data_IF_850015395749
#
_entry.id   IF_850015395749
#
_cell.length_a   1.000
_cell.length_b   1.000
_cell.length_c   1.000
_cell.angle_alpha   90.00
_cell.angle_beta   90.00
_cell.angle_gamma   90.00
#
_symmetry.space_group_name_H-M   'P 1'
#
loop_
_entity.id
_entity.type
_entity.pdbx_description
1 polymer ?
#
# COMPACT_ATOMS: atom_id res chain seq x y z
N UNK A 1 47.97 26.08 -21.55
CA UNK A 1 47.74 24.61 -20.61
C UNK A 1 46.45 24.37 -20.79
N UNK A 2 46.26 23.11 -21.25
CA UNK A 2 44.71 22.41 -22.09
C UNK A 2 44.33 21.54 -20.50
N UNK A 3 42.68 21.93 -20.61
CA UNK A 3 42.39 21.85 -19.81
C UNK A 3 41.87 20.23 -19.88
N UNK A 4 42.54 19.36 -19.37
CA UNK A 4 41.91 17.66 -19.18
C UNK A 4 40.25 17.61 -18.82
N UNK A 5 39.09 17.39 -19.21
CA UNK A 5 37.88 17.47 -18.59
C UNK A 5 38.12 15.33 -18.30
N UNK A 6 37.84 15.04 -17.62
CA UNK A 6 37.64 14.01 -17.30
C UNK A 6 36.55 13.06 -18.26
N UNK A 7 37.00 11.92 -19.14
CA UNK A 7 35.83 11.61 -19.61
C UNK A 7 34.58 10.47 -19.11
N UNK A 8 33.23 10.91 -19.80
CA UNK A 8 32.08 10.33 -19.18
C UNK A 8 32.10 8.95 -18.74
N UNK A 9 31.64 8.62 -17.31
CA UNK A 9 31.61 7.51 -17.52
C UNK A 9 30.80 6.10 -18.23
N UNK A 10 31.42 5.24 -18.85
CA UNK A 10 30.85 4.35 -19.31
C UNK A 10 29.28 4.17 -19.93
N UNK A 11 28.80 3.94 -18.61
CA UNK A 11 27.49 3.38 -18.52
C UNK A 11 26.70 5.04 -18.76
N UNK A 12 27.23 6.27 -18.60
CA UNK A 12 26.41 7.48 -18.93
C UNK A 12 26.38 8.23 -20.54
N UNK A 13 27.64 7.00 -21.10
CA UNK A 13 27.91 7.69 -22.45
C UNK A 13 26.38 7.51 -23.03
N UNK A 14 25.58 7.97 -23.74
CA UNK A 14 24.47 7.72 -25.09
C UNK A 14 25.01 5.94 -25.54
N UNK A 15 24.37 5.11 -25.79
CA UNK A 15 24.51 4.44 -27.13
C UNK A 15 24.94 4.96 -28.13
N UNK A 16 26.19 4.35 -28.61
CA UNK A 16 26.54 4.57 -30.08
C UNK A 16 25.25 4.45 -31.26
N UNK A 17 24.48 5.88 -31.33
CA UNK A 17 23.77 5.75 -32.44
C UNK A 17 24.17 4.48 -33.22
N UNK A 18 22.92 3.81 -33.84
CA UNK A 18 22.80 2.65 -34.80
C UNK A 18 23.61 3.08 -36.24
N UNK A 19 24.32 2.07 -37.08
CA UNK A 19 24.97 2.49 -38.18
C UNK A 19 23.49 3.07 -39.15
N UNK A 20 23.59 4.43 -39.76
CA UNK A 20 22.41 4.77 -40.29
C UNK A 20 21.67 5.58 -40.05
N UNK A 21 21.56 6.16 -38.48
CA UNK A 21 21.19 7.02 -37.60
C UNK A 21 21.43 8.55 -37.82
N UNK A 22 22.99 8.77 -38.24
CA UNK A 22 23.65 9.53 -38.30
C UNK A 22 23.27 10.68 -39.48
N UNK A 23 22.44 11.78 -39.38
CA UNK A 23 22.19 12.92 -40.36
C UNK A 23 23.18 13.12 -41.15
N UNK A 24 24.40 13.73 -40.98
CA UNK A 24 26.09 14.10 -40.95
C UNK A 24 26.16 13.28 -42.04
N UNK A 25 26.26 11.98 -41.91
CA UNK A 25 26.45 10.76 -42.57
C UNK A 25 26.14 10.20 -44.05
N UNK A 26 24.57 10.49 -43.85
CA UNK A 26 23.53 9.89 -44.52
C UNK A 26 23.45 10.77 -45.78
N UNK A 27 24.14 10.94 -46.86
CA UNK A 27 24.01 11.62 -48.11
C UNK A 27 23.44 10.73 -49.13
N UNK A 28 22.79 9.62 -49.32
CA UNK A 28 22.47 8.86 -49.52
C UNK A 28 20.82 8.29 -49.61
N UNK A 29 19.72 8.69 -49.88
CA UNK A 29 18.42 8.55 -50.01
C UNK A 29 17.96 7.44 -49.79
N UNK A 30 18.26 6.25 -49.30
CA UNK A 30 17.73 4.71 -48.99
C UNK A 30 17.75 4.80 -47.23
N UNK A 31 16.91 5.89 -46.76
CA UNK A 31 15.89 5.77 -45.42
C UNK A 31 14.81 4.70 -45.56
N UNK A 32 15.60 3.77 -44.46
CA UNK A 32 13.77 2.80 -44.47
C UNK A 32 12.75 3.41 -44.15
N UNK A 33 12.08 3.64 -44.53
CA UNK A 33 10.92 3.87 -44.38
C UNK A 33 10.03 3.32 -42.88
N UNK A 34 10.13 3.96 -41.83
CA UNK A 34 9.66 3.20 -40.78
C UNK A 34 8.57 2.47 -41.21
N UNK A 35 8.29 0.58 -40.91
CA UNK A 35 6.99 0.20 -41.35
C UNK A 35 6.02 0.99 -40.79
N UNK A 36 4.45 0.45 -41.50
CA UNK A 36 3.69 0.88 -40.95
C UNK A 36 3.18 0.52 -39.42
N UNK A 37 4.10 -0.56 -39.05
CA UNK A 37 3.33 -0.89 -37.50
C UNK A 37 4.44 -0.17 -36.53
N UNK A 38 5.82 0.47 -36.72
CA UNK A 38 6.73 1.12 -36.18
C UNK A 38 6.00 2.73 -36.20
N UNK A 39 5.69 2.96 -36.99
CA UNK A 39 5.04 4.80 -37.12
C UNK A 39 3.87 4.56 -36.18
N UNK A 40 2.73 3.43 -35.98
CA UNK A 40 1.91 3.14 -35.27
C UNK A 40 2.22 2.98 -33.51
N UNK A 41 3.18 2.55 -33.50
CA UNK A 41 3.96 2.39 -32.36
C UNK A 41 4.59 4.02 -31.63
N UNK A 42 5.52 4.42 -33.03
CA UNK A 42 5.60 5.82 -32.25
C UNK A 42 5.13 6.90 -32.03
N UNK A 43 3.83 6.77 -32.80
CA UNK A 43 2.72 7.57 -32.28
C UNK A 43 1.54 7.36 -30.97
N UNK A 44 1.84 6.21 -30.78
CA UNK A 44 1.36 5.61 -29.52
C UNK A 44 1.87 5.85 -28.48
N UNK A 45 3.67 5.63 -28.65
CA UNK A 45 4.12 6.17 -27.56
C UNK A 45 4.30 8.04 -27.36
N UNK A 46 4.15 8.85 -28.39
CA UNK A 46 4.02 10.45 -28.23
C UNK A 46 2.90 10.59 -27.42
N UNK A 47 2.06 9.81 -28.10
CA UNK A 47 0.19 10.19 -27.66
C UNK A 47 0.21 10.17 -25.81
N UNK A 48 0.76 8.92 -25.37
CA UNK A 48 1.57 8.59 -24.36
C UNK A 48 2.18 9.90 -23.27
N UNK A 49 3.33 9.79 -24.52
CA UNK A 49 4.13 11.18 -23.19
C UNK A 49 3.45 12.30 -23.27
N UNK A 50 2.82 12.82 -24.50
CA UNK A 50 2.07 13.77 -24.49
C UNK A 50 0.95 13.82 -22.92
N UNK A 51 0.32 12.95 -23.03
CA UNK A 51 -0.89 13.08 -21.70
C UNK A 51 -0.06 12.79 -20.13
N UNK A 52 1.36 12.26 -20.32
CA UNK A 52 1.88 12.31 -19.04
C UNK A 52 2.63 13.84 -18.86
N UNK A 53 2.90 14.11 -19.73
CA UNK A 53 3.34 15.46 -20.27
C UNK A 53 2.16 16.70 -19.32
N UNK A 54 1.27 16.32 -20.15
CA UNK A 54 0.32 17.44 -19.54
C UNK A 54 -0.57 16.82 -17.93
N UNK A 55 -0.61 15.90 -17.39
CA UNK A 55 -0.33 15.73 -16.49
C UNK A 55 0.51 15.61 -15.46
N UNK A 56 2.09 15.96 -15.41
CA UNK A 56 2.63 16.98 -14.78
C UNK A 56 2.75 18.14 -15.01
N UNK A 57 2.59 18.83 -16.19
CA UNK A 57 2.24 20.39 -15.55
C UNK A 57 1.28 20.72 -14.93
N UNK A 58 0.39 19.70 -14.84
CA UNK A 58 -0.78 20.15 -13.72
C UNK A 58 -0.99 20.01 -12.24
N UNK A 59 0.18 18.82 -11.96
CA UNK A 59 0.20 18.27 -10.89
C UNK A 59 1.17 18.63 -10.23
N UNK A 60 2.36 18.70 -11.15
CA UNK A 60 4.19 18.60 -10.35
C UNK A 60 4.25 17.36 -9.89
N UNK A 61 3.45 16.50 -9.88
CA UNK A 61 3.74 15.26 -9.08
C UNK A 61 4.93 14.39 -9.48
N UNK A 62 5.47 14.37 -10.62
CA UNK A 62 6.50 13.45 -10.96
C UNK A 62 7.61 13.24 -10.64
N UNK A 63 8.35 14.85 -9.79
CA UNK A 63 9.50 14.78 -9.40
C UNK A 63 9.21 14.01 -7.63
N UNK A 64 8.41 14.18 -7.32
CA UNK A 64 7.62 13.69 -5.94
C UNK A 64 7.18 11.91 -6.08
N UNK A 65 7.24 11.60 -7.39
CA UNK A 65 6.72 10.25 -7.63
C UNK A 65 7.88 9.61 -7.52
N UNK A 66 9.04 9.89 -8.57
CA UNK A 66 10.81 9.65 -8.67
C UNK A 66 11.18 9.51 -7.86
N UNK A 67 10.79 10.58 -6.79
CA UNK A 67 12.21 10.82 -5.38
C UNK A 67 11.82 9.45 -4.57
N UNK A 68 10.31 9.51 -4.43
CA UNK A 68 9.95 8.46 -3.84
C UNK A 68 9.72 7.15 -4.33
N UNK A 69 9.69 6.63 -5.45
CA UNK A 69 9.89 4.83 -6.43
C UNK A 69 11.22 4.86 -6.72
N UNK A 70 12.16 5.87 -6.94
CA UNK A 70 13.33 5.16 -7.48
C UNK A 70 14.69 5.53 -6.17
N UNK A 71 13.94 5.88 -4.88
CA UNK A 71 14.32 5.87 -3.82
C UNK A 71 15.63 4.66 -3.67
N UNK A 72 17.03 4.47 -3.63
CA UNK A 72 18.01 3.75 -3.30
C UNK A 72 17.53 2.99 -2.15
N UNK A 73 17.71 2.07 -2.35
CA UNK A 73 17.76 0.99 -1.61
C UNK A 73 18.83 0.31 -0.67
N UNK A 74 19.20 0.78 0.72
CA UNK A 74 20.28 0.04 1.21
C UNK A 74 20.57 -1.46 0.80
N UNK A 75 22.23 -1.78 0.51
CA UNK A 75 22.75 -3.10 0.97
C UNK A 75 22.75 -3.48 1.78
N UNK A 76 21.85 -5.28 1.83
CA UNK A 76 21.88 -6.12 3.30
C UNK A 76 20.43 -6.05 3.70
N UNK A 77 19.69 -5.22 2.89
CA UNK A 77 18.14 -5.54 3.18
C UNK A 77 17.69 -7.11 3.31
N UNK A 78 17.07 -7.45 3.83
CA UNK A 78 16.49 -8.23 4.03
C UNK A 78 14.87 -8.79 4.12
N UNK A 79 14.48 -10.08 4.39
CA UNK A 79 13.28 -10.28 3.95
C UNK A 79 12.04 -9.27 4.93
N UNK A 80 12.38 -9.16 6.55
CA UNK A 80 11.88 -8.52 7.67
C UNK A 80 11.42 -7.15 7.66
N UNK A 81 12.24 -6.44 6.20
CA UNK A 81 11.92 -5.01 5.94
C UNK A 81 10.33 -5.23 4.80
N UNK A 82 10.20 -6.48 4.84
CA UNK A 82 8.79 -6.07 3.67
C UNK A 82 7.67 -6.45 4.43
N UNK A 83 7.42 -6.49 6.11
CA UNK A 83 6.29 -6.71 7.19
C UNK A 83 5.56 -5.96 7.34
N UNK A 84 6.56 -4.46 6.44
CA UNK A 84 5.46 -3.26 6.94
C UNK A 84 4.70 -2.85 5.98
N UNK A 85 5.32 -3.21 4.57
CA UNK A 85 4.43 -3.86 3.53
C UNK A 85 3.05 -4.22 3.17
N UNK A 86 3.37 -5.75 3.97
CA UNK A 86 2.50 -7.08 4.30
C UNK A 86 1.70 -6.78 5.38
N UNK A 87 1.75 -5.84 6.17
CA UNK A 87 0.94 -5.24 6.75
C UNK A 87 -0.58 -4.19 6.36
N UNK A 88 0.32 -3.08 5.70
CA UNK A 88 -0.41 -2.42 4.80
C UNK A 88 -1.32 -3.19 3.92
N UNK A 89 -0.88 -4.03 2.85
CA UNK A 89 -1.35 -4.56 2.04
C UNK A 89 -2.45 -5.86 2.26
N UNK A 90 -2.42 -6.61 4.08
CA UNK A 90 -3.50 -6.93 5.02
C UNK A 90 -4.76 -5.40 5.66
N UNK A 91 -4.03 -4.77 5.64
CA UNK A 91 -5.04 -3.23 5.83
C UNK A 91 -5.89 -3.04 5.02
N UNK A 92 -5.31 -3.02 3.06
CA UNK A 92 -6.52 -2.95 2.42
C UNK A 92 -6.89 -3.63 1.83
N UNK A 93 -6.38 -4.86 2.38
CA UNK A 93 -7.61 -6.16 2.48
C UNK A 93 -8.61 -6.40 3.34
N UNK A 94 -8.73 -5.56 4.65
CA UNK A 94 -9.58 -5.61 5.32
C UNK A 94 -10.49 -4.30 5.19
N UNK A 95 -9.96 -3.38 4.23
CA UNK A 95 -10.57 -2.16 4.06
C UNK A 95 -11.45 -2.14 2.94
N UNK A 96 -11.41 -3.46 1.97
CA UNK A 96 -12.10 -3.64 0.63
C UNK A 96 -13.29 -4.87 1.29
N UNK A 97 -12.55 -5.54 1.76
CA UNK A 97 -13.74 -6.68 2.24
C UNK A 97 -15.03 -5.99 3.43
N UNK A 98 -14.45 -4.99 3.82
CA UNK A 98 -15.14 -4.64 5.04
C UNK A 98 -16.35 -3.72 4.06
N UNK A 99 -15.77 -3.31 3.59
CA UNK A 99 -16.85 -2.19 2.98
C UNK A 99 -17.89 -2.62 2.06
N UNK A 100 -17.60 -4.17 1.58
CA UNK A 100 -18.40 -5.25 0.67
C UNK A 100 -19.21 -5.58 1.97
N UNK A 101 -18.71 -6.25 3.04
CA UNK A 101 -19.87 -6.53 4.07
C UNK A 101 -20.69 -5.32 4.89
N UNK A 102 -20.38 -4.60 5.06
CA UNK A 102 -21.40 -3.49 5.73
C UNK A 102 -22.36 -2.83 4.74
N UNK A 103 -22.26 -3.39 3.27
CA UNK A 103 -23.00 -3.14 2.18
C UNK A 103 -24.43 -3.85 2.44
N UNK A 104 -24.40 -5.21 3.49
CA UNK A 104 -25.38 -6.16 3.49
C UNK A 104 -25.37 -5.81 4.75
N UNK A 105 -24.85 -5.52 5.89
CA UNK A 105 -24.86 -5.77 7.29
C UNK A 105 -26.12 -4.86 7.44
N UNK A 106 -26.52 -4.97 8.53
CA UNK A 106 -27.57 -4.21 9.27
C UNK A 106 -27.33 -4.36 10.75
N UNK A 107 -26.72 -3.01 11.67
CA UNK A 107 -26.63 -2.94 12.62
C UNK A 107 -27.50 -2.50 14.05
N UNK A 108 -28.97 -2.83 13.38
CA UNK A 108 -29.49 -3.17 14.42
C UNK A 108 -29.83 -4.62 15.57
N UNK A 109 -29.92 -4.51 16.70
CA UNK A 109 -29.42 -5.25 17.65
C UNK A 109 -30.49 -6.18 17.36
N UNK A 110 -32.06 -6.52 16.77
CA UNK A 110 -33.00 -7.37 16.17
C UNK A 110 -32.56 -8.22 15.27
N UNK A 111 -31.25 -7.58 13.80
CA UNK A 111 -30.90 -7.98 13.03
C UNK A 111 -29.85 -8.36 12.30
N UNK A 112 -28.94 -7.68 13.52
CA UNK A 112 -27.26 -7.76 13.48
C UNK A 112 -26.91 -9.10 13.12
N UNK A 113 -27.26 -10.13 13.67
CA UNK A 113 -26.94 -11.87 13.78
C UNK A 113 -27.33 -12.01 12.69
N UNK A 114 -28.90 -11.88 11.78
CA UNK A 114 -29.55 -12.60 11.09
C UNK A 114 -28.79 -12.19 9.41
N UNK A 115 -28.41 -10.79 9.37
CA UNK A 115 -27.67 -10.03 8.53
C UNK A 115 -26.29 -10.87 7.97
N UNK A 116 -25.69 -11.38 9.42
CA UNK A 116 -23.85 -11.67 9.40
C UNK A 116 -24.21 -13.12 8.55
N UNK A 117 -25.60 -13.39 9.15
CA UNK A 117 -26.18 -14.91 8.27
C UNK A 117 -26.25 -15.24 7.19
N UNK A 118 -27.08 -14.19 6.81
CA UNK A 118 -27.04 -13.81 5.26
C UNK A 118 -26.40 -14.06 4.17
N UNK A 119 -25.42 -12.68 5.19
CA UNK A 119 -23.67 -12.68 4.03
C UNK A 119 -23.53 -14.01 3.65
N UNK A 120 -23.43 -14.69 5.19
CA UNK A 120 -22.71 -15.79 4.72
C UNK A 120 -22.97 -16.96 3.88
N UNK A 121 -24.75 -17.21 4.19
CA UNK A 121 -25.39 -18.40 3.27
C UNK A 121 -25.99 -17.80 1.72
N UNK A 122 -26.49 -16.50 1.98
CA UNK A 122 -26.76 -16.12 0.57
C UNK A 122 -26.45 -15.24 -0.48
N UNK A 123 -25.83 -14.18 0.24
CA UNK A 123 -25.00 -13.88 -1.00
C UNK A 123 -23.92 -14.52 -1.54
N UNK A 124 -23.45 -14.25 -2.87
CA UNK A 124 -22.98 -14.53 -3.55
C UNK A 124 -21.28 -14.44 -3.43
N UNK A 125 -20.29 -15.33 -2.87
CA UNK A 125 -18.82 -15.30 -2.08
C UNK A 125 -19.15 -14.79 -1.30
N UNK A 126 -20.23 -14.41 -0.49
CA UNK A 126 -20.51 -13.76 0.58
C UNK A 126 -19.39 -14.31 2.01
N UNK A 127 -19.84 -15.99 2.12
CA UNK A 127 -18.53 -16.85 2.77
C UNK A 127 -17.04 -16.72 2.58
N UNK A 128 -16.64 -16.30 1.46
CA UNK A 128 -15.39 -16.48 0.81
C UNK A 128 -14.96 -14.62 1.20
N UNK A 129 -15.82 -13.27 1.34
CA UNK A 129 -15.03 -12.08 1.70
C UNK A 129 -15.38 -12.16 3.18
N UNK A 130 -16.52 -12.22 3.76
CA UNK A 130 -16.54 -12.96 5.54
C UNK A 130 -15.48 -13.67 5.59
N UNK A 131 -14.99 -14.35 5.22
CA UNK A 131 -14.02 -15.64 5.58
C UNK A 131 -12.24 -14.50 5.96
N UNK A 132 -12.10 -13.91 4.45
CA UNK A 132 -11.02 -13.07 4.28
C UNK A 132 -10.84 -11.92 4.87
N UNK A 133 -11.88 -11.34 5.39
CA UNK A 133 -12.18 -10.24 6.58
C UNK A 133 -11.58 -10.96 7.55
N UNK A 134 -12.24 -11.89 8.45
CA UNK A 134 -12.26 -12.69 9.74
C UNK A 134 -10.93 -13.18 10.07
N UNK A 135 -10.48 -13.81 8.54
CA UNK A 135 -8.83 -14.27 9.23
C UNK A 135 -8.03 -13.29 8.64
N UNK A 136 -7.92 -12.39 7.88
CA UNK A 136 -7.09 -11.12 7.63
C UNK A 136 -6.89 -10.30 8.45
N UNK A 137 -8.08 -10.04 9.58
CA UNK A 137 -7.83 -9.80 10.99
C UNK A 137 -6.60 -10.17 11.47
N UNK A 138 -6.98 -11.56 11.61
CA UNK A 138 -6.45 -12.08 12.36
C UNK A 138 -4.45 -12.30 12.25
N UNK A 139 -4.38 -11.93 10.86
CA UNK A 139 -3.36 -11.89 9.96
C UNK A 139 -2.89 -10.38 10.16
N UNK A 140 -3.29 -9.78 9.75
CA UNK A 140 -3.02 -7.79 10.27
C UNK A 140 -2.42 -8.24 11.30
N UNK A 141 -2.85 -8.50 12.89
CA UNK A 141 -2.59 -8.65 13.71
C UNK A 141 -1.13 -8.61 14.15
N UNK A 142 -1.43 -9.95 13.49
CA UNK A 142 0.38 -10.67 13.87
C UNK A 142 1.43 -9.66 12.78
N UNK A 143 1.25 -9.93 11.53
CA UNK A 143 1.98 -8.80 11.30
C UNK A 143 2.25 -7.76 11.46
N UNK A 144 1.35 -6.43 12.08
CA UNK A 144 1.69 -5.65 13.14
C UNK A 144 2.53 -5.81 14.00
N UNK A 145 2.44 -7.12 14.88
CA UNK A 145 3.27 -7.36 15.96
C UNK A 145 4.66 -7.60 15.96
N UNK A 146 4.68 -8.70 14.10
CA UNK A 146 5.70 -8.77 13.90
C UNK A 146 7.06 -7.78 13.22
N UNK A 147 6.57 -6.33 12.50
CA UNK A 147 6.23 -5.31 12.05
C UNK A 147 7.07 -4.74 13.22
N UNK A 148 6.46 -4.64 14.39
CA UNK A 148 7.03 -3.55 15.77
C UNK A 148 7.65 -4.31 16.34
N UNK A 149 8.21 -5.42 16.51
CA UNK A 149 8.93 -6.50 17.34
C UNK A 149 10.67 -6.45 16.43
N UNK A 150 10.35 -6.37 14.88
CA UNK A 150 11.32 -5.79 14.22
C UNK A 150 11.92 -4.73 14.50
N UNK A 151 10.81 -3.56 14.50
CA UNK A 151 11.77 -2.26 14.18
C UNK A 151 12.29 -1.53 15.58
N UNK A 152 11.72 -2.26 16.55
CA UNK A 152 12.18 -2.54 18.16
C UNK A 152 13.58 -3.37 18.48
N UNK A 153 13.75 -4.46 17.72
CA UNK A 153 14.99 -5.49 17.50
C UNK A 153 15.76 -4.63 17.06
N UNK A 154 15.89 -4.09 15.98
CA UNK A 154 17.29 -3.68 14.56
C UNK A 154 16.84 -2.10 15.43
N UNK A 155 16.24 -1.17 16.38
CA UNK A 155 16.41 0.17 16.66
C UNK A 155 16.27 0.93 15.61
N UNK A 156 15.13 0.78 15.14
CA UNK A 156 14.79 1.66 14.51
C UNK A 156 13.65 2.98 14.31
N UNK A 157 13.27 2.88 15.79
CA UNK A 157 12.77 3.72 16.59
C UNK A 157 13.73 4.42 16.85
N UNK A 158 14.72 4.37 16.80
CA UNK A 158 15.99 5.94 17.16
C UNK A 158 16.34 6.93 16.25
N UNK A 159 16.71 7.89 17.34
CA UNK A 159 17.21 9.13 16.24
C UNK A 159 17.84 8.99 14.78
N UNK A 160 16.75 9.73 13.93
CA UNK A 160 16.18 10.94 13.76
C UNK A 160 14.44 10.20 13.53
N UNK A 161 14.58 8.66 13.86
CA UNK A 161 12.83 8.51 13.07
C UNK A 161 11.90 8.07 13.96
N UNK A 162 11.88 8.59 15.36
CA UNK A 162 11.26 8.87 16.84
C UNK A 162 9.91 9.07 16.49
N UNK A 163 9.35 10.38 15.77
CA UNK A 163 8.05 10.39 15.35
C UNK A 163 7.00 9.53 14.17
N UNK A 164 8.02 8.33 13.60
CA UNK A 164 7.69 7.50 12.92
C UNK A 164 7.26 6.06 13.83
N UNK A 165 8.01 6.16 14.93
CA UNK A 165 7.72 5.29 16.01
C UNK A 165 6.28 5.30 17.19
N UNK A 166 6.55 6.86 17.14
CA UNK A 166 4.87 7.64 17.71
C UNK A 166 3.49 6.91 16.72
N UNK A 167 3.80 7.51 15.72
CA UNK A 167 2.87 6.70 14.64
C UNK A 167 2.55 5.63 14.71
N UNK A 168 3.64 4.53 14.43
CA UNK A 168 3.84 3.10 14.64
C UNK A 168 2.65 2.80 15.70
N UNK A 169 2.81 3.18 16.86
CA UNK A 169 2.22 3.11 18.35
C UNK A 169 0.88 3.45 18.13
N UNK A 170 0.62 4.74 17.92
CA UNK A 170 -0.96 4.94 17.74
C UNK A 170 -1.48 4.13 17.02
N UNK A 171 -1.06 3.73 15.41
CA UNK A 171 -1.60 3.22 14.43
C UNK A 171 -2.05 1.39 15.18
N UNK A 172 -1.07 0.95 15.88
CA UNK A 172 -1.21 -0.34 16.32
C UNK A 172 -2.43 -0.74 17.99
N UNK A 173 -3.11 0.82 18.63
CA UNK A 173 -3.74 1.50 19.34
C UNK A 173 -5.18 1.51 18.50
N UNK A 174 -4.96 1.95 17.31
CA UNK A 174 -6.15 1.68 16.54
C UNK A 174 -6.95 0.88 16.00
N UNK A 175 -5.36 0.02 15.57
CA UNK A 175 -5.71 -1.54 14.98
C UNK A 175 -6.52 -2.36 16.25
N UNK A 176 -6.08 -2.58 17.22
CA UNK A 176 -6.65 -2.89 18.27
C UNK A 176 -8.14 -2.55 18.73
N UNK A 177 -8.25 -1.39 18.61
CA UNK A 177 -9.74 -0.72 18.63
C UNK A 177 -10.51 -1.25 17.58
N UNK A 178 -10.46 -1.35 16.28
CA UNK A 178 -10.73 -1.01 15.19
C UNK A 178 -11.42 -2.94 14.93
N UNK A 179 -10.10 -3.80 15.94
CA UNK A 179 -10.49 -5.18 15.84
C UNK A 179 -11.33 -5.37 16.86
N UNK A 180 -11.66 -5.11 18.01
CA UNK A 180 -12.31 -5.24 19.71
C UNK A 180 -13.78 -4.69 18.68
N UNK A 181 -14.08 -3.64 18.24
CA UNK A 181 -15.63 -3.27 17.66
C UNK A 181 -15.76 -3.96 16.19
N UNK A 182 -14.61 -4.46 15.46
CA UNK A 182 -15.17 -5.20 14.52
C UNK A 182 -15.80 -6.61 14.92
N UNK A 183 -14.86 -7.30 16.49
CA UNK A 183 -15.61 -8.29 16.84
C UNK A 183 -17.29 -8.50 17.21
N UNK A 184 -17.56 -7.53 17.45
CA UNK A 184 -18.90 -7.38 18.45
C UNK A 184 -19.93 -7.06 16.91
N UNK A 185 -19.51 -6.75 15.76
CA UNK A 185 -20.65 -6.78 14.39
C UNK A 185 -21.63 -7.81 14.47
N UNK A 186 -21.31 -8.85 14.63
CA UNK A 186 -22.31 -10.50 14.19
C UNK A 186 -23.23 -10.59 15.81
N UNK A 187 -22.98 -9.81 16.98
CA UNK A 187 -24.15 -9.70 17.73
C UNK A 187 -24.28 -11.52 18.33
N UNK A 188 -23.02 -11.81 18.48
CA UNK A 188 -23.65 -13.69 19.26
C UNK A 188 -23.01 -13.75 20.76
N UNK A 189 -22.92 -14.49 20.90
CA UNK A 189 -22.71 -15.00 22.35
C UNK A 189 -21.45 -14.37 23.00
N UNK A 190 -20.32 -14.64 22.03
CA UNK A 190 -19.29 -14.29 22.27
C UNK A 190 -19.01 -12.83 22.15
N UNK A 191 -20.05 -11.69 21.10
CA UNK A 191 -19.56 -10.14 20.99
C UNK A 191 -20.24 -10.05 22.31
N UNK A 192 -21.43 -10.52 22.75
CA UNK A 192 -22.17 -10.01 23.66
C UNK A 192 -21.36 -9.95 25.08
N UNK A 193 -20.73 -11.04 25.66
CA UNK A 193 -19.61 -11.42 26.53
C UNK A 193 -18.47 -10.54 26.42
N UNK A 194 -17.67 -10.61 25.27
CA UNK A 194 -16.68 -9.28 24.92
C UNK A 194 -16.83 -8.18 25.45
N UNK A 195 -17.88 -7.40 25.02
CA UNK A 195 -18.55 -6.21 25.66
C UNK A 195 -18.88 -6.02 26.57
N UNK A 196 -19.48 -7.29 27.53
CA UNK A 196 -19.61 -6.84 29.03
C UNK A 196 -17.85 -6.68 29.50
N UNK A 197 -16.80 -7.60 29.23
CA UNK A 197 -15.69 -7.72 29.50
C UNK A 197 -14.98 -6.34 29.36
N UNK A 198 -15.16 -5.89 27.68
CA UNK A 198 -14.46 -4.26 27.92
C UNK A 198 -15.12 -3.06 28.91
N UNK A 199 -16.47 -3.20 28.40
CA UNK A 199 -17.12 -2.09 29.81
C UNK A 199 -16.41 -2.21 31.30
N UNK A 200 -16.63 -3.29 31.44
CA UNK A 200 -16.01 -3.52 33.33
C UNK A 200 -14.78 -3.33 33.36
N UNK A 201 -13.33 -3.43 31.97
CA UNK A 201 -12.24 -2.85 31.88
C UNK A 201 -12.58 -1.04 32.37
N UNK A 202 -13.39 -0.50 31.21
CA UNK A 202 -13.33 0.56 31.60
C UNK A 202 -13.91 1.09 33.42
N UNK A 203 -14.96 1.07 33.34
CA UNK A 203 -15.63 0.73 34.77
C UNK A 203 -14.58 0.42 35.56
N UNK A 204 -13.94 0.17 35.36
CA UNK A 204 -12.22 -0.20 37.17
C UNK A 204 -11.43 1.09 36.71
N UNK A 205 -11.64 2.29 35.98
CA UNK A 205 -11.01 2.93 35.94
C UNK A 205 -11.38 4.34 37.25
N UNK A 206 -10.55 4.44 38.16
CA UNK A 206 -10.72 5.40 39.62
C UNK A 206 -11.64 6.58 39.01
N UNK A 207 -11.35 7.30 37.95
CA UNK A 207 -11.86 8.64 38.35
C UNK A 207 -12.91 8.53 36.93
N UNK A 208 -12.70 8.51 35.81
CA UNK A 208 -13.77 7.76 34.83
C UNK A 208 -14.65 7.08 34.92
N UNK A 209 -14.48 5.75 35.49
CA UNK A 209 -14.98 4.64 35.57
C UNK A 209 -17.00 4.74 36.31
N UNK A 210 -17.20 5.76 36.55
CA UNK A 210 -18.20 5.70 37.60
C UNK A 210 -19.30 6.58 35.96
N UNK A 211 -18.79 6.99 35.20
CA UNK A 211 -19.71 7.81 33.98
C UNK A 211 -19.39 7.25 32.68
#
# INVERSE_FOLDING_TARGET
>A
MSKLTPSLPKFLRPAPKRPGQDPARNGNGNGHKPSTGDQVKEGAAEGKAQVVGWLDERTGASPLLRAQLLRKVPKGTNWFYTLGSATLFAFMSQAVTGVFLAMYYDPSTSRAYDSAAYITNEVFLGELVRGMHKWGATVMIILIFLHMGRTFVFGAYKYPRELNWVIGVVLVVLSLAMGLTGYLLPFDQRALWATVVAVNINASSPIIGPY
#
